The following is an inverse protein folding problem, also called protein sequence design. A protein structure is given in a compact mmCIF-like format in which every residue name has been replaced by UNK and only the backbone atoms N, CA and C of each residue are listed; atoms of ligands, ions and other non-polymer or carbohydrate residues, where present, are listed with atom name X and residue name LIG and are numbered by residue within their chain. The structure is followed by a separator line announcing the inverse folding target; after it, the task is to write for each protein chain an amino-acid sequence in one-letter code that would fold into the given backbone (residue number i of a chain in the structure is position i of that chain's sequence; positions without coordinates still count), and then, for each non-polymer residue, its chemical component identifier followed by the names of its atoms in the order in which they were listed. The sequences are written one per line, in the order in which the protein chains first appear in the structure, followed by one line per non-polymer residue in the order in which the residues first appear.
data_IF_225652369463
#
_entry.id   IF_225652369463
#
_cell.length_a   1.000
_cell.length_b   1.000
_cell.length_c   1.000
_cell.angle_alpha   90.00
_cell.angle_beta   90.00
_cell.angle_gamma   90.00
#
_symmetry.space_group_name_H-M   'P 1'
#
loop_
_entity.id
_entity.type
_entity.pdbx_description
1 polymer ?
#
# COMPACT_ATOMS: atom_id res chain seq x y z
N UNK A 1 56.73 -8.55 -34.66
CA UNK A 1 56.13 -9.00 -33.72
C UNK A 1 55.27 -8.92 -33.60
N UNK A 2 54.32 -10.00 -32.91
CA UNK A 2 52.89 -10.08 -33.05
C UNK A 2 51.84 -8.65 -32.09
N UNK A 3 50.87 -8.12 -32.28
CA UNK A 3 50.25 -7.19 -31.17
C UNK A 3 48.84 -7.86 -31.75
N UNK A 4 47.81 -8.69 -31.71
CA UNK A 4 46.69 -8.68 -30.56
C UNK A 4 45.38 -7.96 -31.09
N UNK A 5 44.87 -8.64 -31.93
CA UNK A 5 43.30 -8.19 -31.96
C UNK A 5 42.69 -8.49 -30.21
N UNK A 6 41.98 -7.39 -29.90
CA UNK A 6 41.15 -7.00 -28.51
C UNK A 6 40.01 -7.07 -29.20
N UNK A 7 39.24 -8.46 -29.60
CA UNK A 7 37.62 -8.78 -29.66
C UNK A 7 37.38 -8.07 -28.21
N UNK A 8 36.48 -7.24 -27.83
CA UNK A 8 35.42 -7.38 -26.78
C UNK A 8 34.28 -7.92 -27.14
N UNK A 9 34.23 -9.04 -27.03
CA UNK A 9 32.91 -9.83 -26.57
C UNK A 9 31.91 -9.04 -25.61
N UNK A 10 30.67 -8.63 -26.67
CA UNK A 10 29.37 -8.13 -25.78
C UNK A 10 29.11 -9.95 -25.19
N UNK A 11 29.08 -9.99 -23.81
CA UNK A 11 28.93 -11.30 -23.56
C UNK A 11 28.22 -11.07 -22.20
N UNK A 12 26.59 -11.64 -21.90
CA UNK A 12 25.77 -11.63 -20.94
C UNK A 12 25.59 -11.00 -19.83
N UNK A 13 24.77 -9.95 -19.77
CA UNK A 13 23.85 -9.38 -18.88
C UNK A 13 22.80 -9.82 -19.68
N UNK A 14 21.68 -11.28 -19.49
CA UNK A 14 20.92 -11.46 -19.78
C UNK A 14 20.32 -11.03 -18.20
N UNK A 15 19.79 -9.45 -18.16
CA UNK A 15 19.09 -8.95 -17.39
C UNK A 15 17.96 -9.83 -17.03
N UNK A 16 18.10 -11.08 -15.72
CA UNK A 16 17.34 -11.60 -15.62
C UNK A 16 15.95 -10.88 -15.13
N UNK A 17 14.78 -11.22 -16.28
CA UNK A 17 13.33 -10.60 -15.50
C UNK A 17 12.87 -11.16 -14.55
N UNK A 18 13.41 -11.20 -13.05
CA UNK A 18 12.69 -11.70 -12.16
C UNK A 18 11.35 -10.72 -12.47
N UNK A 19 10.68 -11.75 -12.55
CA UNK A 19 9.14 -10.96 -12.48
C UNK A 19 8.82 -10.46 -11.65
N UNK A 20 8.52 -9.37 -12.57
CA UNK A 20 8.22 -7.81 -11.83
C UNK A 20 7.03 -8.21 -10.54
N UNK A 21 7.67 -7.86 -9.49
CA UNK A 21 7.42 -8.08 -7.84
C UNK A 21 5.87 -7.53 -8.02
N UNK A 22 4.58 -9.09 -7.93
CA UNK A 22 3.39 -8.92 -7.98
C UNK A 22 2.61 -7.55 -7.34
N UNK A 23 2.57 -6.35 -8.16
CA UNK A 23 2.11 -4.98 -7.68
C UNK A 23 0.75 -4.92 -7.06
N UNK A 24 1.46 -4.19 -5.93
CA UNK A 24 0.23 -3.67 -4.63
C UNK A 24 -0.25 -2.46 -5.83
N UNK A 25 -1.65 -2.70 -5.74
CA UNK A 25 -2.48 -1.57 -6.52
C UNK A 25 -3.49 -0.91 -5.10
N UNK A 26 -3.82 0.16 -5.66
CA UNK A 26 -4.99 0.65 -5.20
C UNK A 26 -6.06 1.81 -6.21
N UNK A 27 -7.30 1.66 -5.51
CA UNK A 27 -8.27 2.54 -5.81
C UNK A 27 -9.31 3.11 -4.75
N UNK A 28 -9.77 4.02 -5.29
CA UNK A 28 -11.05 5.01 -4.68
C UNK A 28 -12.27 3.53 -4.90
N UNK A 29 -13.03 3.85 -3.70
CA UNK A 29 -14.12 2.95 -3.28
C UNK A 29 -15.41 4.29 -3.36
N UNK A 30 -16.59 3.98 -4.08
CA UNK A 30 -17.35 4.68 -4.04
C UNK A 30 -18.24 5.22 -2.58
N UNK A 31 -17.99 4.12 -2.01
CA UNK A 31 -17.95 4.20 -0.25
C UNK A 31 -17.48 3.43 0.59
N UNK A 32 -18.14 3.87 1.88
CA UNK A 32 -17.01 2.82 3.01
C UNK A 32 -17.39 1.41 2.61
N UNK A 33 -16.44 0.79 3.36
CA UNK A 33 -17.02 -0.78 3.39
C UNK A 33 -18.31 -0.98 4.21
N UNK A 34 -18.90 -2.32 3.86
CA UNK A 34 -19.71 -2.12 5.30
C UNK A 34 -18.89 -3.16 6.50
N UNK A 35 -20.34 -3.51 6.98
CA UNK A 35 -19.78 -3.75 8.81
C UNK A 35 -19.32 -5.32 8.18
N UNK A 36 -18.13 -5.96 9.10
CA UNK A 36 -17.75 -7.65 9.32
C UNK A 36 -16.58 -7.27 8.84
N UNK A 37 -15.58 -6.49 8.29
CA UNK A 37 -14.37 -6.94 7.68
C UNK A 37 -13.26 -7.25 9.05
N UNK A 38 -12.33 -8.19 8.78
CA UNK A 38 -11.76 -8.76 10.29
C UNK A 38 -10.30 -7.58 9.58
N UNK A 39 -9.49 -7.73 10.89
CA UNK A 39 -8.45 -6.74 11.07
C UNK A 39 -7.68 -7.52 10.03
N UNK A 40 -6.74 -6.15 9.28
CA UNK A 40 -5.94 -6.87 8.21
C UNK A 40 -4.59 -6.48 8.20
N UNK A 41 -4.57 -5.23 8.94
CA UNK A 41 -3.25 -4.61 9.29
C UNK A 41 -3.98 -3.38 9.84
N UNK A 42 -2.93 -2.12 10.20
CA UNK A 42 -3.01 -1.06 10.69
C UNK A 42 -2.61 0.21 9.56
N UNK A 43 -3.36 1.18 9.99
CA UNK A 43 -3.09 2.59 9.39
C UNK A 43 -2.14 3.59 10.59
N UNK A 44 -0.94 3.69 10.33
CA UNK A 44 0.48 4.15 11.15
C UNK A 44 0.08 5.35 11.44
N UNK A 45 0.18 5.89 10.32
CA UNK A 45 0.28 7.80 10.27
C UNK A 45 -0.70 7.97 9.34
N UNK A 46 -1.22 8.92 9.16
CA UNK A 46 -2.21 9.92 7.98
C UNK A 46 -1.83 11.66 8.08
N UNK A 47 -0.77 11.93 7.33
CA UNK A 47 -0.79 13.00 6.99
C UNK A 47 -1.44 13.71 6.16
N UNK A 48 -2.61 15.13 6.44
CA UNK A 48 -3.24 15.66 5.88
C UNK A 48 -3.13 17.08 5.37
N UNK A 49 -2.70 17.55 4.46
CA UNK A 49 -1.72 18.68 3.89
C UNK A 49 -3.58 19.30 3.01
N UNK A 50 -4.82 20.04 3.78
CA UNK A 50 -6.07 20.52 3.63
C UNK A 50 -5.95 21.21 2.34
N UNK A 51 -4.48 22.59 2.59
CA UNK A 51 -4.54 23.50 1.52
C UNK A 51 -3.91 22.86 -0.16
N UNK A 52 -3.14 22.11 0.39
CA UNK A 52 -2.73 20.81 -1.22
C UNK A 52 -3.64 20.05 -1.49
N UNK A 53 -4.75 20.04 -0.62
CA UNK A 53 -5.59 18.79 -1.40
C UNK A 53 -5.21 17.10 -1.27
N UNK A 54 -3.85 16.94 -0.10
CA UNK A 54 -3.25 16.16 -0.40
C UNK A 54 -3.30 15.56 1.10
N UNK A 55 -3.43 13.73 0.94
CA UNK A 55 -3.11 12.90 1.96
C UNK A 55 -2.00 11.72 1.80
N UNK A 56 -1.06 12.00 2.32
CA UNK A 56 -0.03 10.81 2.63
C UNK A 56 -0.42 9.86 3.72
N UNK A 57 -0.30 8.89 3.93
CA UNK A 57 -0.79 7.20 4.63
C UNK A 57 0.46 6.22 4.51
N UNK A 58 0.40 6.32 5.55
CA UNK A 58 1.58 5.45 5.82
C UNK A 58 0.74 3.75 6.85
N UNK A 59 1.05 2.46 6.41
CA UNK A 59 0.23 1.51 7.05
C UNK A 59 1.45 0.04 6.90
N UNK A 60 0.81 -0.93 7.20
CA UNK A 60 1.18 -1.92 6.98
C UNK A 60 -0.19 -3.18 6.75
N UNK A 61 -0.24 -4.34 6.08
CA UNK A 61 -1.15 -4.93 5.82
C UNK A 61 -0.44 -6.29 6.09
N UNK A 62 -1.63 -7.58 6.60
CA UNK A 62 -1.44 -8.89 5.72
C UNK A 62 -1.81 -9.14 4.55
N UNK A 63 -1.23 -10.38 4.01
CA UNK A 63 -1.08 -10.90 2.91
C UNK A 63 -0.49 -12.20 3.06
N UNK A 64 -1.30 -12.98 1.73
CA UNK A 64 -0.93 -14.56 1.18
C UNK A 64 0.63 -14.40 0.60
N UNK A 65 1.42 -15.11 1.30
CA UNK A 65 3.22 -14.53 1.36
C UNK A 65 2.99 -15.35 -0.33
N UNK A 66 2.77 -16.08 -0.87
CA UNK A 66 2.43 -16.98 -2.01
C UNK A 66 2.21 -15.97 -3.11
N UNK A 67 1.16 -15.42 -3.23
CA UNK A 67 0.38 -14.60 -4.00
C UNK A 67 0.83 -13.18 -4.12
N UNK A 68 1.65 -13.04 -3.09
CA UNK A 68 1.74 -11.15 -3.23
C UNK A 68 0.82 -10.54 -3.69
N UNK A 69 -0.15 -10.88 -4.47
CA UNK A 69 -1.03 -10.34 -5.23
C UNK A 69 -2.46 -9.54 -4.24
N UNK A 70 -2.10 -8.12 -4.28
CA UNK A 70 -2.56 -7.22 -3.37
C UNK A 70 -3.39 -6.31 -3.96
N UNK A 71 -4.65 -5.85 -3.55
CA UNK A 71 -5.83 -4.47 -4.31
C UNK A 71 -5.75 -3.91 -2.56
N UNK A 72 -5.38 -2.67 -2.55
CA UNK A 72 -6.22 -1.63 -1.64
C UNK A 72 -7.34 -0.91 -2.01
N UNK A 73 -8.65 -1.05 -1.49
CA UNK A 73 -9.53 -0.17 -1.87
C UNK A 73 -9.62 0.99 -0.68
N UNK A 74 -9.88 2.67 -1.43
CA UNK A 74 -9.41 3.30 -0.60
C UNK A 74 -10.96 4.29 -0.50
N UNK A 75 -11.77 4.40 0.22
CA UNK A 75 -12.72 5.29 0.81
C UNK A 75 -12.10 6.74 1.37
N UNK A 76 -12.32 7.69 0.91
CA UNK A 76 -12.04 8.83 1.74
C UNK A 76 -13.19 9.92 1.39
N UNK A 77 -14.03 10.79 2.09
CA UNK A 77 -15.04 11.23 2.13
C UNK A 77 -14.83 12.88 0.47
N UNK A 78 -13.32 13.22 0.61
CA UNK A 78 -12.89 14.10 -0.07
C UNK A 78 -11.75 13.53 -1.20
N UNK A 79 -11.84 12.30 -1.58
CA UNK A 79 -10.89 12.06 -2.72
C UNK A 79 -11.33 12.36 -3.58
N UNK A 80 -10.28 12.45 -4.43
CA UNK A 80 -10.22 12.37 -5.74
C UNK A 80 -9.91 11.71 -6.54
N UNK A 81 -8.28 11.07 -6.45
CA UNK A 81 -7.54 10.28 -6.92
C UNK A 81 -6.58 9.44 -6.26
N UNK A 82 -6.18 8.41 -6.17
CA UNK A 82 -4.70 7.37 -5.73
C UNK A 82 -3.50 8.11 -6.87
N UNK A 83 -2.98 9.07 -6.24
CA UNK A 83 -1.38 9.58 -6.52
C UNK A 83 -0.64 8.50 -6.57
N UNK A 84 -0.33 7.64 -5.42
CA UNK A 84 0.77 6.78 -6.11
C UNK A 84 0.53 5.70 -4.65
N UNK A 85 0.70 4.52 -5.17
CA UNK A 85 1.39 3.16 -4.03
C UNK A 85 2.75 2.86 -3.98
N UNK A 86 3.11 3.21 -2.36
CA UNK A 86 4.68 2.20 -2.76
C UNK A 86 4.89 1.36 -1.23
N UNK A 87 5.57 0.32 -2.07
CA UNK A 87 5.83 -0.76 -1.00
C UNK A 87 6.90 -0.22 -0.12
N UNK A 88 7.25 -0.72 1.03
CA UNK A 88 8.06 0.00 1.87
C UNK A 88 8.38 -1.51 3.07
N UNK A 89 9.86 -1.82 3.33
CA UNK A 89 9.87 -2.79 4.57
C UNK A 89 9.47 -2.18 6.08
N UNK A 90 8.86 -3.51 6.19
CA UNK A 90 8.85 -3.19 7.99
C UNK A 90 8.61 -4.40 8.62
N UNK A 91 10.83 -4.43 8.90
CA UNK A 91 10.84 -5.13 9.79
C UNK A 91 10.78 -5.48 11.13
N UNK A 92 10.22 -4.23 11.53
CA UNK A 92 9.64 -3.91 12.98
C UNK A 92 8.54 -4.98 13.36
N UNK A 93 7.36 -4.94 12.21
CA UNK A 93 6.38 -5.48 11.73
C UNK A 93 6.64 -6.71 12.03
N UNK A 94 7.24 -7.45 11.81
CA UNK A 94 8.07 -8.97 11.22
C UNK A 94 8.51 -9.08 12.48
N UNK A 95 9.25 -8.18 13.22
CA UNK A 95 9.92 -8.35 14.44
C UNK A 95 8.80 -8.51 15.81
N UNK A 96 7.97 -7.92 15.47
CA UNK A 96 6.95 -8.26 16.45
C UNK A 96 5.33 -9.07 16.34
N UNK A 97 5.62 -9.47 15.43
CA UNK A 97 4.76 -11.00 15.03
C UNK A 97 5.20 -12.08 14.84
N UNK A 98 6.72 -12.01 15.00
CA UNK A 98 7.08 -13.16 14.81
C UNK A 98 7.27 -13.99 13.49
N UNK A 99 6.86 -12.98 12.37
CA UNK A 99 6.32 -13.65 10.78
C UNK A 99 7.69 -12.85 10.15
N UNK A 100 8.57 -13.68 9.11
CA UNK A 100 9.22 -13.13 7.85
C UNK A 100 8.29 -12.68 6.88
N UNK A 101 7.22 -12.93 7.12
CA UNK A 101 6.29 -13.03 5.36
C UNK A 101 6.14 -11.56 5.54
N UNK A 102 5.72 -10.78 6.66
CA UNK A 102 5.40 -9.56 6.96
C UNK A 102 6.00 -8.80 6.57
N UNK A 103 7.67 -8.58 6.10
CA UNK A 103 8.65 -7.52 5.73
C UNK A 103 8.16 -7.02 4.85
N UNK A 104 7.45 -7.15 3.57
CA UNK A 104 7.28 -6.40 2.75
C UNK A 104 5.84 -5.70 2.27
N UNK A 105 5.35 -5.65 4.15
CA UNK A 105 3.70 -5.17 3.86
C UNK A 105 3.38 -4.26 4.41
N UNK A 106 4.60 -3.30 4.26
CA UNK A 106 4.46 -1.79 4.72
C UNK A 106 4.24 -0.78 3.44
N UNK A 107 3.47 -0.32 3.68
CA UNK A 107 2.96 0.98 2.24
C UNK A 107 3.21 2.15 2.47
N UNK A 108 3.34 2.72 1.71
CA UNK A 108 2.62 4.72 1.21
C UNK A 108 1.88 4.67 0.47
N UNK A 109 1.20 5.25 0.48
CA UNK A 109 -0.47 5.60 -0.17
C UNK A 109 -0.54 7.23 0.13
N UNK A 110 -0.31 7.81 -1.28
CA UNK A 110 -0.21 9.48 -2.05
C UNK A 110 -2.26 9.57 -2.02
N UNK A 111 -2.38 10.25 -1.54
CA UNK A 111 -4.43 10.64 -2.22
C UNK A 111 -4.29 12.17 -2.64
N UNK A 112 -5.03 12.58 -3.71
CA UNK A 112 -5.00 13.59 -3.88
C UNK A 112 -6.82 13.53 -3.46
N UNK A 113 -7.18 14.99 -2.87
CA UNK A 113 -8.04 15.43 -2.43
C UNK A 113 -8.84 16.60 -2.82
N UNK A 114 -10.33 17.20 -2.86
CA UNK A 114 -10.56 18.33 -2.94
C UNK A 114 -9.83 19.40 -1.98
N UNK A 115 -8.87 20.18 -2.39
CA UNK A 115 -8.32 21.49 -1.72
C UNK A 115 -9.27 21.89 -0.69
N UNK A 116 -9.00 22.47 0.35
CA UNK A 116 -9.70 23.04 1.35
C UNK A 116 -11.00 22.63 1.96
N UNK A 117 -11.29 21.04 1.77
CA UNK A 117 -11.83 20.51 2.52
C UNK A 117 -11.16 19.81 3.06
N UNK A 118 -11.67 19.21 4.47
CA UNK A 118 -11.39 18.31 5.81
C UNK A 118 -11.86 16.82 5.71
N UNK A 119 -10.73 16.53 5.65
CA UNK A 119 -10.57 14.45 5.43
C UNK A 119 -11.53 14.28 7.18
N UNK A 120 -13.05 14.05 7.24
CA UNK A 120 -13.39 13.64 7.87
C UNK A 120 -13.64 12.20 7.93
N UNK A 121 -13.40 11.38 7.10
CA UNK A 121 -13.76 9.77 6.74
C UNK A 121 -12.54 9.37 5.93
N UNK A 122 -11.91 8.23 6.47
CA UNK A 122 -10.69 7.14 6.26
C UNK A 122 -11.52 5.88 6.15
N UNK A 123 -11.43 5.27 5.12
CA UNK A 123 -11.61 3.92 5.02
C UNK A 123 -10.84 2.99 4.42
N UNK A 124 -9.43 2.32 4.92
CA UNK A 124 -8.62 1.62 3.83
C UNK A 124 -9.31 -0.23 3.98
N UNK A 125 -9.61 -0.82 2.89
CA UNK A 125 -9.04 -2.03 3.07
C UNK A 125 -8.49 -2.67 1.99
N UNK A 126 -8.04 -3.95 1.78
CA UNK A 126 -7.09 -4.82 1.36
C UNK A 126 -7.75 -5.67 0.60
N UNK A 127 -7.83 -6.61 -0.48
CA UNK A 127 -8.52 -7.64 -0.63
C UNK A 127 -6.98 -8.48 -1.00
N UNK A 128 -7.03 -9.29 -0.21
CA UNK A 128 -6.17 -10.94 -0.67
C UNK A 128 -7.21 -12.01 -1.17
N UNK A 129 -6.53 -12.86 -1.88
CA UNK A 129 -6.80 -13.94 -2.52
C UNK A 129 -7.57 -14.75 -1.58
N UNK A 130 -6.58 -15.00 -0.86
CA UNK A 130 -6.88 -16.15 0.49
C UNK A 130 -7.81 -15.83 1.40
N UNK A 131 -7.57 -14.45 2.38
CA UNK A 131 -7.66 -14.02 3.21
C UNK A 131 -9.51 -12.95 2.91
N UNK A 132 -9.48 -12.91 1.50
CA UNK A 132 -10.56 -12.02 1.25
C UNK A 132 -10.52 -10.61 1.87
N UNK A 133 -11.66 -9.90 1.80
CA UNK A 133 -11.03 -8.81 2.20
C UNK A 133 -11.52 -7.99 3.58
N UNK A 134 -10.49 -7.35 4.24
CA UNK A 134 -9.69 -7.05 5.30
C UNK A 134 -9.68 -5.50 5.42
N UNK A 135 -10.18 -4.71 6.52
CA UNK A 135 -10.15 -3.72 7.16
C UNK A 135 -9.39 -3.24 7.52
N UNK A 136 -8.34 -2.24 7.20
CA UNK A 136 -7.13 -1.81 8.10
C UNK A 136 -7.69 -0.68 9.08
N UNK A 137 -7.05 -1.02 10.51
CA UNK A 137 -6.86 -0.46 11.63
C UNK A 137 -6.67 0.95 11.79
N UNK A 138 -7.79 1.97 12.15
CA UNK A 138 -6.63 3.48 12.50
C UNK A 138 -5.85 2.85 13.65
N UNK A 139 -4.42 3.60 14.32
CA UNK A 139 -3.25 3.09 15.06
C UNK A 139 -4.12 3.94 15.98
N UNK A 140 -4.32 5.45 15.55
CA UNK A 140 -4.37 6.15 16.86
C UNK A 140 -6.19 6.71 16.33
N UNK A 141 -6.53 7.72 17.96
CA UNK A 141 -7.91 8.07 18.14
C UNK A 141 -7.69 9.72 17.09
N UNK A 142 -6.55 9.93 16.37
CA UNK A 142 -6.62 11.31 15.81
C UNK A 142 -6.91 10.97 14.24
N UNK A 143 -7.08 9.99 14.15
CA UNK A 143 -7.16 9.55 12.51
C UNK A 143 -8.81 9.62 12.32
N UNK A 144 -8.96 10.00 10.67
CA UNK A 144 -10.03 9.58 10.74
C UNK A 144 -10.88 8.55 10.59
N UNK A 145 -12.11 8.97 11.33
CA UNK A 145 -12.54 7.27 11.62
C UNK A 145 -13.82 6.51 10.33
N UNK A 146 -13.20 5.62 10.35
CA UNK A 146 -13.91 4.59 8.91
C UNK A 146 -15.02 4.14 9.43
N UNK A 147 -16.55 4.98 9.56
CA UNK A 147 -17.95 4.79 9.64
C UNK A 147 -18.39 3.82 8.39
N UNK A 148 -19.14 2.64 9.17
CA UNK A 148 -19.74 2.58 7.55
C UNK A 148 -21.21 3.34 7.04
N UNK A 149 -21.11 3.33 6.11
CA UNK A 149 -22.49 4.61 5.23
C UNK A 149 -23.58 4.03 5.95
N UNK A 150 -24.46 5.33 6.50
CA UNK A 150 -25.45 4.97 7.43
C UNK A 150 -26.99 4.75 6.56
#
# INVERSE_FOLDING_TARGET
MRALLISLACAGLAACSGGAPPELTASLQSGPPGPGHEIGGSIDIVQYDEVAGRATIHGWHMFTPKTREQDLKVYANNAVSVQSITRRERQDVAAALGNKDLLDTGFTLVLNTEPGTPLTQLCISMTDKHYGARQLNAHASDQPPCMPAG
#
